data_IF_675285184185
#
_entry.id   IF_675285184185
#
_cell.length_a   1.000
_cell.length_b   1.000
_cell.length_c   1.000
_cell.angle_alpha   90.00
_cell.angle_beta   90.00
_cell.angle_gamma   90.00
#
_symmetry.space_group_name_H-M   'P 1'
#
loop_
_entity.id
_entity.type
_entity.pdbx_description
1 polymer ?
#
# COMPACT_ATOMS: atom_id res chain seq x y z
N UNK A 1 -13.35 -9.70 14.35
CA UNK A 1 -14.73 -9.97 14.15
C UNK A 1 -14.85 -10.24 12.74
N UNK A 2 -14.93 -9.86 11.46
CA UNK A 2 -14.40 -9.54 10.52
C UNK A 2 -14.89 -11.24 9.60
N UNK A 3 -13.78 -12.23 10.63
CA UNK A 3 -13.61 -13.40 10.35
C UNK A 3 -14.41 -14.29 10.67
N UNK A 4 -15.28 -14.27 11.89
CA UNK A 4 -16.35 -14.58 12.48
C UNK A 4 -17.17 -14.82 11.88
N UNK A 5 -17.89 -14.39 10.91
CA UNK A 5 -19.52 -14.69 10.10
C UNK A 5 -18.29 -15.09 8.95
N UNK A 6 -17.85 -14.86 8.35
CA UNK A 6 -16.80 -15.23 7.36
C UNK A 6 -16.39 -17.08 6.90
N UNK A 7 -15.60 -17.25 8.10
CA UNK A 7 -15.10 -18.67 7.67
C UNK A 7 -15.65 -19.45 9.31
N UNK A 8 -16.19 -19.33 10.46
CA UNK A 8 -16.46 -20.09 11.62
C UNK A 8 -15.30 -20.20 12.13
N UNK A 9 -14.82 -18.98 12.12
CA UNK A 9 -13.34 -19.30 13.56
C UNK A 9 -13.79 -18.71 14.68
N UNK A 10 -13.12 -19.60 15.88
CA UNK A 10 -13.42 -19.51 16.63
C UNK A 10 -12.65 -18.12 17.37
N UNK A 11 -13.09 -17.47 18.42
CA UNK A 11 -12.49 -16.41 18.99
C UNK A 11 -10.79 -15.95 19.06
N UNK A 12 -10.12 -17.79 19.45
CA UNK A 12 -9.04 -17.86 19.44
C UNK A 12 -8.07 -17.72 17.88
N UNK A 13 -8.71 -18.33 17.11
CA UNK A 13 -8.21 -18.23 15.69
C UNK A 13 -7.76 -16.72 15.22
N UNK A 14 -9.39 -16.29 15.76
CA UNK A 14 -9.06 -14.68 14.98
C UNK A 14 -7.55 -14.41 15.87
N UNK A 15 -7.68 -14.46 17.27
CA UNK A 15 -6.52 -13.68 18.11
C UNK A 15 -5.18 -14.08 17.11
N UNK A 16 -5.34 -15.39 17.23
CA UNK A 16 -3.95 -16.14 16.62
C UNK A 16 -3.27 -15.51 14.77
N UNK A 17 -4.45 -15.60 14.52
CA UNK A 17 -4.21 -15.11 12.79
C UNK A 17 -4.04 -13.67 12.59
N UNK A 18 -4.37 -12.82 13.78
CA UNK A 18 -4.33 -11.17 13.74
C UNK A 18 -2.73 -11.19 14.66
N UNK A 19 -2.35 -11.91 14.91
CA UNK A 19 -0.99 -11.35 15.47
C UNK A 19 -0.04 -12.19 14.81
N UNK A 20 0.01 -13.19 13.97
CA UNK A 20 0.77 -14.17 12.84
C UNK A 20 0.48 -12.82 11.79
N UNK A 21 -0.27 -12.54 11.31
CA UNK A 21 -0.44 -11.27 10.26
C UNK A 21 0.44 -10.00 10.62
N UNK A 22 0.13 -9.80 12.40
CA UNK A 22 1.40 -8.71 12.12
C UNK A 22 2.66 -8.49 12.77
N UNK A 23 3.37 -10.14 12.85
CA UNK A 23 4.73 -10.36 12.91
C UNK A 23 4.99 -10.78 11.04
N UNK A 24 4.56 -11.52 10.53
CA UNK A 24 4.91 -11.62 9.41
C UNK A 24 4.40 -10.60 8.69
N UNK A 25 4.13 -9.91 8.58
CA UNK A 25 4.09 -8.45 8.02
C UNK A 25 5.11 -7.18 8.50
N UNK A 26 5.48 -7.58 10.20
CA UNK A 26 6.73 -6.84 10.34
C UNK A 26 8.02 -7.08 9.54
N UNK A 27 7.95 -8.38 10.06
CA UNK A 27 9.38 -9.03 9.11
C UNK A 27 9.67 -8.92 7.42
N UNK A 28 8.68 -9.19 6.86
CA UNK A 28 8.54 -9.37 5.67
C UNK A 28 8.44 -7.98 4.92
N UNK A 29 7.75 -7.35 5.83
CA UNK A 29 7.79 -5.82 4.97
C UNK A 29 9.30 -5.12 5.07
N UNK A 30 9.96 -5.57 6.58
CA UNK A 30 11.53 -4.99 6.30
C UNK A 30 12.50 -5.68 5.60
N UNK A 31 12.22 -7.25 5.64
CA UNK A 31 13.48 -7.87 4.35
C UNK A 31 12.73 -7.58 3.20
N UNK A 32 11.71 -7.60 3.03
CA UNK A 32 11.16 -7.08 1.51
C UNK A 32 11.71 -5.85 0.68
N UNK A 33 11.34 -4.62 1.69
CA UNK A 33 12.21 -3.32 1.63
C UNK A 33 13.74 -3.34 1.45
N UNK A 34 14.52 -4.24 2.13
CA UNK A 34 16.07 -4.08 2.46
C UNK A 34 16.34 -4.94 0.91
N UNK A 35 15.40 -6.06 0.86
CA UNK A 35 15.88 -6.47 -0.57
C UNK A 35 15.95 -5.81 -1.73
N UNK A 36 14.85 -5.11 -2.13
CA UNK A 36 14.25 -4.19 -2.93
C UNK A 36 15.26 -3.31 -3.37
N UNK A 37 15.74 -2.58 -2.09
CA UNK A 37 16.17 -1.49 -2.27
C UNK A 37 18.04 -1.82 -2.47
N UNK A 38 18.28 -2.89 -1.82
CA UNK A 38 19.98 -3.37 -2.07
C UNK A 38 19.97 -3.68 -3.44
N UNK A 39 18.97 -3.95 -4.66
CA UNK A 39 18.99 -4.35 -5.62
C UNK A 39 18.86 -2.87 -6.97
N UNK A 40 18.89 -2.12 -6.03
CA UNK A 40 18.95 -0.61 -6.30
C UNK A 40 17.89 -0.56 -7.45
N UNK A 41 16.64 -1.00 -6.61
CA UNK A 41 14.80 -0.41 -7.26
C UNK A 41 15.28 1.07 -6.70
N UNK A 42 14.14 1.95 -7.28
CA UNK A 42 14.10 3.81 -7.05
C UNK A 42 13.01 3.50 -5.75
N UNK A 43 12.81 3.78 -5.20
CA UNK A 43 11.89 4.44 -4.12
C UNK A 43 10.20 4.08 -5.15
N UNK A 44 9.55 4.79 -6.84
CA UNK A 44 8.83 4.79 -7.24
C UNK A 44 8.51 3.56 -7.67
N UNK A 45 9.03 2.48 -8.18
CA UNK A 45 9.27 0.92 -8.59
C UNK A 45 8.91 0.40 -7.21
N UNK A 46 9.44 0.45 -6.32
CA UNK A 46 9.20 -0.07 -4.77
C UNK A 46 7.88 -0.09 -4.40
N UNK A 47 7.37 1.59 -4.88
CA UNK A 47 5.69 1.59 -4.27
C UNK A 47 4.54 1.19 -5.10
N UNK A 48 5.24 1.04 -6.44
CA UNK A 48 4.01 0.62 -7.36
C UNK A 48 4.31 -0.95 -7.38
N UNK A 49 5.02 -1.48 -6.99
CA UNK A 49 5.24 -3.07 -6.75
C UNK A 49 4.35 -3.66 -5.87
N UNK A 50 4.81 -2.63 -4.75
CA UNK A 50 3.91 -2.64 -3.45
C UNK A 50 2.13 -2.93 -3.63
N UNK A 51 1.82 -1.72 -4.53
CA UNK A 51 0.42 -1.39 -4.75
C UNK A 51 0.01 -2.72 -5.73
N UNK A 52 1.15 -3.19 -6.32
CA UNK A 52 -0.04 -4.47 -7.53
C UNK A 52 0.32 -5.59 -6.28
N UNK A 53 1.07 -5.78 -5.46
CA UNK A 53 0.67 -6.64 -4.42
C UNK A 53 -0.37 -6.92 -3.65
N UNK A 54 -0.71 -5.62 -3.02
CA UNK A 54 -1.78 -5.04 -2.09
C UNK A 54 -2.67 -4.96 -2.56
N UNK A 55 -3.25 -5.01 -3.97
CA UNK A 55 -4.47 -5.20 -5.03
C UNK A 55 -4.76 -6.59 -5.08
N UNK A 56 -3.69 -7.38 -5.94
CA UNK A 56 -3.32 -8.94 -5.37
C UNK A 56 -3.98 -9.85 -4.19
N UNK A 57 -3.59 -9.39 -3.52
CA UNK A 57 -4.02 -9.84 -2.00
C UNK A 57 -5.36 -9.17 -1.25
N UNK A 58 -5.78 -8.24 -1.86
CA UNK A 58 -7.05 -7.53 -1.63
C UNK A 58 -8.27 -8.77 -2.50
N UNK A 59 -7.86 -8.75 -3.63
CA UNK A 59 -8.28 -9.01 -4.83
C UNK A 59 -8.22 -11.11 -4.30
N UNK A 60 -7.32 -11.77 -4.24
CA UNK A 60 -7.19 -12.61 -3.69
C UNK A 60 -8.07 -13.31 -2.41
N UNK A 61 -8.63 -11.82 -1.31
CA UNK A 61 -9.30 -11.90 -0.47
C UNK A 61 -10.19 -12.15 -0.42
N UNK A 62 -10.90 -11.49 -1.89
CA UNK A 62 -12.30 -11.41 -1.80
C UNK A 62 -12.71 -12.62 -2.25
N UNK A 63 -12.13 -13.48 -3.11
CA UNK A 63 -12.31 -14.62 -3.53
C UNK A 63 -12.10 -15.75 -2.49
N UNK A 64 -11.56 -15.40 -1.36
CA UNK A 64 -11.44 -16.46 -0.33
C UNK A 64 -12.18 -17.03 0.04
N UNK A 65 -12.47 -18.61 -0.04
CA UNK A 65 -13.31 -19.22 0.42
C UNK A 65 -13.07 -20.18 1.54
N UNK A 66 -12.08 -20.46 1.52
CA UNK A 66 -11.38 -21.21 2.33
C UNK A 66 -10.84 -20.49 3.82
N UNK A 67 -10.23 -21.26 4.66
CA UNK A 67 -9.36 -20.52 5.76
C UNK A 67 -7.72 -20.74 5.62
N UNK A 68 -7.63 -21.08 4.86
CA UNK A 68 -5.97 -21.48 4.28
C UNK A 68 -5.88 -20.24 3.48
N UNK A 69 -6.10 -19.83 2.08
CA UNK A 69 -6.49 -19.37 2.02
C UNK A 69 -6.05 -17.43 1.96
N UNK A 70 -6.73 -17.02 3.39
CA UNK A 70 -6.55 -15.84 4.14
C UNK A 70 -5.12 -16.02 4.25
N UNK A 71 -4.46 -17.06 5.01
CA UNK A 71 -2.91 -17.34 5.56
C UNK A 71 -2.13 -17.10 4.07
N UNK A 72 -2.81 -17.23 3.35
CA UNK A 72 -1.68 -17.40 1.78
C UNK A 72 -2.07 -15.67 1.63
N UNK A 73 -3.20 -14.97 1.38
CA UNK A 73 -3.45 -13.78 1.32
C UNK A 73 -2.72 -13.22 2.09
N UNK A 74 -2.24 -13.51 3.31
CA UNK A 74 -1.12 -12.45 4.12
C UNK A 74 0.34 -12.66 3.82
N UNK A 75 0.40 -13.67 3.41
CA UNK A 75 1.97 -13.53 2.62
C UNK A 75 1.82 -12.26 1.81
N UNK A 76 1.28 -12.24 0.55
CA UNK A 76 0.96 -10.98 -0.20
C UNK A 76 0.43 -9.71 0.11
N UNK A 77 0.14 -10.28 1.19
CA UNK A 77 -0.51 -8.35 1.66
C UNK A 77 0.87 -8.05 3.14
N UNK A 78 1.44 -8.51 2.48
CA UNK A 78 2.84 -8.51 3.65
C UNK A 78 3.73 -7.20 2.77
N UNK A 79 3.37 -7.13 1.75
CA UNK A 79 4.68 -6.09 1.06
C UNK A 79 3.66 -4.67 0.83
N UNK A 80 2.57 -4.61 1.15
CA UNK A 80 1.88 -3.32 1.47
C UNK A 80 2.49 -2.17 2.33
N UNK A 81 2.94 -3.09 3.07
CA UNK A 81 3.89 -1.53 4.47
C UNK A 81 4.45 -0.85 3.67
N UNK A 82 5.14 -1.10 2.50
CA UNK A 82 6.23 0.24 2.68
C UNK A 82 5.59 1.26 1.92
N UNK A 83 4.28 1.27 2.07
CA UNK A 83 3.41 2.31 1.19
C UNK A 83 3.47 3.97 1.76
N UNK A 84 3.36 3.63 3.18
CA UNK A 84 3.47 4.73 4.01
C UNK A 84 5.29 5.67 4.19
N UNK A 85 5.92 4.80 4.16
CA UNK A 85 7.32 5.29 4.60
C UNK A 85 7.79 5.62 2.91
N UNK A 86 7.62 5.01 2.01
CA UNK A 86 7.78 5.24 0.20
C UNK A 86 7.39 6.32 0.04
N UNK A 87 5.84 7.05 0.49
CA UNK A 87 5.21 8.34 0.20
C UNK A 87 6.09 9.44 1.02
N UNK A 88 6.36 9.22 2.41
CA UNK A 88 7.02 10.62 2.79
C UNK A 88 8.57 10.37 2.53
N UNK A 89 9.14 9.30 1.78
CA UNK A 89 10.49 9.30 1.17
C UNK A 89 10.41 10.15 0.15
N UNK A 90 9.68 9.88 -0.96
CA UNK A 90 9.49 10.38 -2.33
C UNK A 90 9.18 11.84 -1.96
N UNK A 91 8.31 12.46 -0.99
CA UNK A 91 7.51 13.53 -0.72
C UNK A 91 8.89 14.56 -0.05
N UNK A 92 9.93 13.77 0.91
CA UNK A 92 10.86 14.39 1.19
C UNK A 92 12.31 14.51 0.39
N UNK A 93 12.40 14.70 -0.97
CA UNK A 93 13.10 14.74 -2.34
C UNK A 93 12.30 15.57 -2.89
N UNK A 94 11.16 16.39 -2.71
CA UNK A 94 10.12 17.56 -3.51
C UNK A 94 10.32 18.47 -2.52
N UNK A 95 10.07 18.21 -0.96
CA UNK A 95 10.06 19.40 -0.77
C UNK A 95 11.45 20.08 0.11
N UNK A 96 11.66 21.55 0.62
CA UNK A 96 12.81 21.58 1.28
C UNK A 96 12.45 21.51 2.81
N UNK A 97 13.74 21.19 3.19
CA UNK A 97 14.26 20.74 4.60
C UNK A 97 13.14 21.60 5.59
N UNK A 98 13.00 22.68 6.10
CA UNK A 98 12.17 23.53 6.24
C UNK A 98 10.63 23.12 6.39
N UNK A 99 10.12 22.73 5.32
CA UNK A 99 8.62 22.39 5.31
C UNK A 99 8.10 20.93 5.17
N UNK A 100 9.30 19.70 5.45
CA UNK A 100 9.15 18.24 5.46
C UNK A 100 8.25 18.16 6.81
N UNK A 101 8.75 18.46 7.53
CA UNK A 101 8.23 18.42 9.10
C UNK A 101 6.59 18.29 9.08
N UNK A 102 6.03 19.61 8.01
CA UNK A 102 4.67 20.14 8.66
C UNK A 102 4.15 19.14 7.07
N UNK A 103 4.48 19.18 5.90
CA UNK A 103 4.09 18.48 5.32
C UNK A 103 3.59 16.91 5.66
N UNK A 104 4.76 15.93 6.31
CA UNK A 104 4.66 14.66 7.01
C UNK A 104 3.83 14.56 8.14
N UNK A 105 3.48 15.77 9.12
CA UNK A 105 2.15 15.81 9.82
C UNK A 105 1.18 15.69 9.33
N UNK A 106 0.87 16.81 8.32
CA UNK A 106 -0.13 16.64 7.54
C UNK A 106 -0.72 15.47 6.79
N UNK A 107 0.17 14.50 6.17
CA UNK A 107 -0.20 13.55 5.60
C UNK A 107 -0.54 12.29 6.52
N UNK A 108 0.08 12.38 7.85
CA UNK A 108 -0.03 11.46 8.65
C UNK A 108 -1.21 11.83 9.38
N UNK A 109 -1.88 13.18 9.47
CA UNK A 109 -3.09 13.46 10.14
C UNK A 109 -4.23 12.82 9.64
N UNK A 110 -3.85 13.09 8.11
CA UNK A 110 -5.09 12.80 7.06
C UNK A 110 -5.05 11.24 7.28
N UNK A 111 -3.98 10.25 6.73
CA UNK A 111 -3.99 9.46 7.04
C UNK A 111 -4.90 8.62 8.50
N UNK A 112 -4.47 9.30 9.44
CA UNK A 112 -5.42 8.77 10.96
C UNK A 112 -6.82 8.61 10.62
N UNK A 113 -7.35 10.01 10.23
CA UNK A 113 -8.43 9.86 9.64
C UNK A 113 -9.25 9.15 9.32
N UNK A 114 -8.19 9.25 7.82
CA UNK A 114 -8.73 8.49 6.76
C UNK A 114 -9.23 6.79 7.35
N UNK A 115 -7.82 5.86 8.55
CA UNK A 115 -7.99 4.78 9.45
C UNK A 115 -9.41 4.82 9.73
N UNK A 116 -9.72 5.91 10.92
CA UNK A 116 -10.47 5.76 12.38
C UNK A 116 -11.89 6.09 11.28
N UNK A 117 -12.01 6.68 10.12
CA UNK A 117 -13.64 6.89 9.75
C UNK A 117 -13.62 5.46 8.52
N UNK A 118 -12.74 5.59 7.87
CA UNK A 118 -12.61 4.18 6.79
C UNK A 118 -13.25 2.86 7.99
N UNK A 119 -12.45 2.64 8.61
CA UNK A 119 -12.69 1.54 9.78
C UNK A 119 -13.97 1.26 10.05
N UNK A 120 -14.32 2.34 10.56
CA UNK A 120 -15.84 2.52 11.35
C UNK A 120 -17.41 2.82 9.88
N UNK A 121 -16.82 3.08 8.73
CA UNK A 121 -17.83 3.29 7.57
C UNK A 121 -17.60 1.67 6.77
N UNK A 122 -16.27 0.94 6.76
CA UNK A 122 -16.56 -0.30 6.13
C UNK A 122 -17.23 -1.50 7.53
N UNK A 123 -16.84 -0.80 8.70
CA UNK A 123 -17.67 -2.19 9.58
C UNK A 123 -19.12 -2.00 9.55
N UNK A 124 -19.86 -0.53 9.35
CA UNK A 124 -20.75 -0.15 9.02
C UNK A 124 -21.48 -1.00 8.03
N UNK A 125 -20.52 -0.72 6.66
CA UNK A 125 -21.36 -1.31 6.16
C UNK A 125 -21.77 -3.22 5.97
N UNK A 126 -20.18 -3.51 6.14
CA UNK A 126 -20.50 -4.84 6.36
C UNK A 126 -21.27 -5.48 7.31
N UNK A 127 -21.64 -5.04 8.54
CA UNK A 127 -22.69 -5.51 9.64
C UNK A 127 -24.14 -5.19 8.86
N UNK A 128 -24.38 -4.56 7.54
CA UNK A 128 -25.68 -4.13 6.69
C UNK A 128 -25.95 -5.52 5.13
N UNK A 129 -24.55 -5.95 5.26
CA UNK A 129 -24.20 -6.80 3.99
C UNK A 129 -23.56 -8.23 4.17
N UNK A 130 -23.30 -8.11 5.36
CA UNK A 130 -23.16 -9.66 5.99
C UNK A 130 -23.79 -10.61 5.81
N UNK A 131 -25.22 -9.86 5.88
CA UNK A 131 -26.63 -11.39 6.04
C UNK A 131 -26.98 -11.93 4.50
N UNK A 132 -26.47 -10.65 3.77
CA UNK A 132 -27.48 -10.64 2.20
C UNK A 132 -25.97 -11.54 1.26
N UNK A 133 -24.95 -11.27 1.39
CA UNK A 133 -23.80 -11.56 0.81
C UNK A 133 -22.49 -11.15 1.34
N UNK A 134 -21.91 -12.41 1.71
CA UNK A 134 -20.74 -12.32 2.64
C UNK A 134 -19.28 -11.63 2.06
N UNK A 135 -19.36 -12.30 0.93
CA UNK A 135 -17.83 -11.36 -0.01
C UNK A 135 -18.09 -9.88 -0.69
N UNK A 136 -19.76 -9.60 -0.62
CA UNK A 136 -19.86 -8.18 -1.66
C UNK A 136 -19.08 -7.18 -0.70
N UNK A 137 -19.09 -7.21 0.44
CA UNK A 137 -18.20 -5.75 1.24
C UNK A 137 -16.37 -5.60 0.95
N UNK A 138 -16.11 -7.26 0.81
CA UNK A 138 -14.48 -7.42 0.27
C UNK A 138 -14.06 -6.80 -1.07
N UNK A 139 -15.46 -7.22 -2.06
CA UNK A 139 -15.49 -6.60 -3.37
C UNK A 139 -15.28 -5.26 -3.07
N UNK A 140 -15.98 -4.57 -2.75
CA UNK A 140 -16.04 -2.88 -2.01
C UNK A 140 -14.79 -2.76 -2.15
N UNK A 141 -14.41 -3.15 -0.74
CA UNK A 141 -13.03 -2.62 -0.38
C UNK A 141 -11.86 -3.17 -1.63
N UNK A 142 -12.06 -3.78 -2.52
CA UNK A 142 -11.00 -4.24 -3.85
C UNK A 142 -11.50 -3.25 -4.98
N UNK A 143 -12.56 -2.97 -4.95
CA UNK A 143 -12.86 -1.58 -5.39
C UNK A 143 -12.04 -0.19 -5.59
N UNK A 144 -11.92 -0.14 -4.39
CA UNK A 144 -11.97 1.17 -3.84
C UNK A 144 -9.99 1.48 -3.53
N UNK A 145 -9.70 0.11 -3.55
CA UNK A 145 -8.21 0.04 -4.00
C UNK A 145 -7.63 0.33 -5.63
N UNK A 146 -8.52 0.19 -6.24
CA UNK A 146 -8.19 0.47 -7.79
C UNK A 146 -8.05 2.20 -7.83
N UNK A 147 -8.18 3.00 -6.74
CA UNK A 147 -7.99 4.50 -6.73
C UNK A 147 -6.63 4.76 -6.70
N UNK A 148 -6.42 4.58 -5.68
CA UNK A 148 -5.13 5.02 -5.35
C UNK A 148 -4.00 3.50 -6.02
N UNK A 149 -4.36 2.32 -6.37
CA UNK A 149 -3.91 2.04 -7.43
C UNK A 149 -3.43 3.16 -8.52
N UNK A 150 -4.11 3.33 -9.28
CA UNK A 150 -4.34 4.56 -10.78
C UNK A 150 -3.82 6.00 -9.61
N UNK A 151 -3.62 6.47 -8.72
CA UNK A 151 -3.38 7.61 -8.34
C UNK A 151 -1.62 7.43 -8.18
N UNK A 152 -0.95 6.16 -7.63
CA UNK A 152 0.43 5.62 -7.75
C UNK A 152 0.87 5.33 -9.09
N UNK A 153 0.13 5.10 -9.98
CA UNK A 153 0.72 4.54 -11.38
C UNK A 153 0.76 5.90 -11.93
N UNK A 154 -0.25 7.07 -11.56
CA UNK A 154 -0.09 8.43 -11.98
C UNK A 154 1.26 9.30 -11.37
N UNK A 155 1.57 8.94 -10.15
CA UNK A 155 2.60 9.56 -9.40
C UNK A 155 3.57 9.03 -9.87
N UNK A 156 3.99 7.79 -10.41
CA UNK A 156 4.86 6.93 -11.41
C UNK A 156 5.40 7.87 -12.42
N UNK A 157 4.63 7.57 -12.94
CA UNK A 157 4.63 8.38 -14.18
C UNK A 157 5.17 9.83 -14.99
N UNK A 158 4.62 10.78 -13.23
CA UNK A 158 5.11 12.12 -13.20
C UNK A 158 6.31 11.94 -12.75
N UNK A 159 6.99 11.53 -11.90
CA UNK A 159 7.98 11.15 -10.92
C UNK A 159 9.15 10.72 -12.37
N UNK A 160 8.75 9.77 -13.19
CA UNK A 160 9.56 9.81 -14.46
C UNK A 160 9.79 10.33 -15.41
N UNK A 161 8.78 11.47 -15.69
CA UNK A 161 9.34 12.57 -16.38
C UNK A 161 9.87 13.43 -15.67
N UNK A 162 9.64 13.72 -14.81
CA UNK A 162 10.47 14.78 -14.18
C UNK A 162 12.23 14.22 -13.93
N UNK A 163 12.57 13.10 -13.76
CA UNK A 163 13.78 12.37 -13.81
C UNK A 163 14.20 12.82 -15.03
N UNK A 164 13.87 12.00 -16.51
CA UNK A 164 13.95 12.40 -17.88
C UNK A 164 14.37 14.10 -18.00
N UNK A 165 13.69 14.83 -17.44
CA UNK A 165 13.67 16.06 -17.48
C UNK A 165 15.26 17.45 -17.10
N UNK A 166 15.50 16.47 -15.67
CA UNK A 166 16.17 16.96 -14.65
C UNK A 166 17.53 16.62 -15.90
N UNK A 167 17.57 15.15 -16.46
CA UNK A 167 19.22 14.80 -17.00
C UNK A 167 18.99 15.49 -18.43
N UNK A 168 17.98 16.06 -18.70
CA UNK A 168 18.07 16.89 -20.25
C UNK A 168 19.23 17.87 -20.65
N UNK A 169 18.69 19.00 -19.60
CA UNK A 169 20.14 19.93 -19.49
C UNK A 169 21.75 19.67 -19.93
N UNK A 170 21.88 18.50 -18.80
CA UNK A 170 23.40 18.26 -19.03
C UNK A 170 23.57 17.96 -20.29
N UNK A 171 22.77 17.52 -21.14
CA UNK A 171 23.46 16.60 -22.60
C UNK A 171 23.23 17.61 -23.37
N UNK A 172 22.36 18.66 -23.26
CA UNK A 172 22.64 19.84 -24.00
C UNK A 172 23.72 21.09 -23.65
N UNK A 173 24.31 21.10 -22.81
CA UNK A 173 26.02 21.55 -22.37
C UNK A 173 26.70 20.98 -23.29
N UNK A 174 26.38 19.24 -23.04
CA UNK A 174 27.90 18.84 -23.52
C UNK A 174 27.85 18.58 -25.04
N UNK A 175 27.13 19.63 -25.71
CA UNK A 175 27.17 19.62 -27.25
C UNK A 175 27.42 20.87 -28.15
N UNK A 176 27.84 21.93 -26.72
CA UNK A 176 28.16 23.14 -27.38
C UNK A 176 29.68 23.04 -27.49
N UNK A 177 30.62 22.85 -28.52
CA UNK A 177 32.25 23.43 -28.81
C UNK A 177 31.94 24.65 -28.25
N UNK A 178 33.38 24.64 -27.67
CA UNK A 178 33.46 25.70 -27.36
C UNK A 178 34.47 26.82 -27.88
N UNK A 179 34.10 27.86 -28.48
CA UNK A 179 34.71 28.65 -29.57
C UNK A 179 36.08 28.91 -29.56
#
# INVERSE_FOLDING_TARGET
FLLNATFCMTSRDIGNYSALAAISYAILSLLGMQALTNIGASDAIICLISHIFFFGSTLWLAFANYSWELYAGLLLSAFSGYQGSLTLSMMSKWLEPHERSHAFAFVTEINTIINIYGTALFNYIYARTVVNNRNLTLFIGAGLCIIPSILNLWLFLVTRKMSEEDLRPLSETETEPAP
#
